data_IF_147772755543
#
_entry.id   IF_147772755543
#
_cell.length_a   1.000
_cell.length_b   1.000
_cell.length_c   1.000
_cell.angle_alpha   90.00
_cell.angle_beta   90.00
_cell.angle_gamma   90.00
#
_symmetry.space_group_name_H-M   'P 1'
#
loop_
_entity.id
_entity.type
_entity.pdbx_description
1 polymer ?
#
# COMPACT_ATOMS: atom_id res chain seq x y z
N UNK A 1 0.22 -11.10 -1.69
CA UNK A 1 -0.55 -10.74 -2.50
C UNK A 1 -0.34 -10.55 -4.16
N UNK A 2 -1.18 -10.65 -4.92
CA UNK A 2 -1.57 -10.71 -6.32
C UNK A 2 -2.41 -9.29 -7.07
N UNK A 3 -2.15 -8.56 -8.19
CA UNK A 3 -0.39 -8.57 -8.84
C UNK A 3 0.73 -7.21 -7.50
N UNK A 4 1.73 -6.99 -8.44
CA UNK A 4 2.71 -6.58 -7.79
C UNK A 4 2.44 -4.99 -7.71
N UNK A 5 2.51 -4.61 -9.51
CA UNK A 5 1.72 -3.31 -9.87
C UNK A 5 0.39 -3.30 -10.56
N UNK A 6 0.05 -2.72 -10.88
CA UNK A 6 -1.26 -2.44 -11.47
C UNK A 6 -1.39 -3.05 -12.98
N UNK A 7 -2.15 -3.63 -13.01
CA UNK A 7 -2.22 -4.66 -14.21
C UNK A 7 -4.03 -4.48 -14.56
N UNK A 8 -4.03 -3.00 -15.53
CA UNK A 8 -5.22 -3.19 -16.72
C UNK A 8 -5.12 -4.47 -17.30
N UNK A 9 -4.44 -5.18 -18.13
CA UNK A 9 -4.43 -6.32 -18.98
C UNK A 9 -4.95 -7.56 -18.53
N UNK A 10 -4.47 -7.68 -16.62
CA UNK A 10 -5.50 -8.95 -15.93
C UNK A 10 -6.36 -8.56 -15.92
N UNK A 11 -6.77 -7.43 -15.35
CA UNK A 11 -7.89 -6.71 -15.43
C UNK A 11 -9.20 -7.04 -16.19
N UNK A 12 -8.75 -6.85 -17.21
CA UNK A 12 -9.56 -6.94 -18.85
C UNK A 12 -9.34 -8.26 -18.99
N UNK A 13 -8.44 -9.19 -18.92
CA UNK A 13 -8.70 -10.56 -19.05
C UNK A 13 -9.52 -10.84 -18.22
N UNK A 14 -9.68 -10.84 -16.82
CA UNK A 14 -10.46 -11.57 -16.57
C UNK A 14 -12.49 -11.65 -16.56
N UNK A 15 -12.21 -10.48 -16.63
CA UNK A 15 -13.57 -9.63 -17.08
C UNK A 15 -14.43 -9.99 -18.42
N UNK A 16 -13.21 -10.06 -19.54
CA UNK A 16 -13.27 -11.18 -20.27
C UNK A 16 -13.73 -12.56 -20.69
N UNK A 17 -13.07 -13.52 -19.66
CA UNK A 17 -13.43 -14.77 -18.83
C UNK A 17 -14.74 -14.52 -18.59
N UNK A 18 -15.10 -13.54 -17.98
CA UNK A 18 -16.24 -13.45 -16.96
C UNK A 18 -17.20 -13.45 -17.86
N UNK A 19 -17.38 -13.11 -19.07
CA UNK A 19 -18.48 -12.03 -20.42
C UNK A 19 -18.53 -13.51 -21.13
N UNK A 20 -17.38 -14.42 -20.92
CA UNK A 20 -17.14 -15.64 -21.89
C UNK A 20 -18.38 -16.68 -21.12
N UNK A 21 -17.93 -16.83 -19.92
CA UNK A 21 -18.70 -17.79 -19.11
C UNK A 21 -20.33 -17.41 -19.16
N UNK A 22 -20.77 -15.76 -19.06
CA UNK A 22 -21.90 -15.60 -19.42
C UNK A 22 -22.81 -16.09 -20.74
N UNK A 23 -21.68 -16.17 -21.63
CA UNK A 23 -22.16 -16.91 -23.04
C UNK A 23 -22.17 -18.52 -22.85
N UNK A 24 -22.16 -19.14 -21.61
CA UNK A 24 -22.32 -20.57 -21.99
C UNK A 24 -21.05 -21.33 -22.16
N UNK A 25 -19.75 -20.55 -22.28
CA UNK A 25 -18.41 -21.27 -22.62
C UNK A 25 -18.00 -21.03 -21.14
N UNK A 26 -17.03 -22.68 -20.78
CA UNK A 26 -16.55 -22.96 -19.17
C UNK A 26 -15.26 -22.08 -19.38
N UNK A 27 -15.23 -21.45 -18.78
CA UNK A 27 -13.87 -20.61 -18.51
C UNK A 27 -13.10 -20.33 -16.44
N UNK A 28 -12.07 -20.29 -16.79
CA UNK A 28 -10.94 -20.70 -15.67
C UNK A 28 -10.06 -20.02 -16.02
N UNK A 29 -9.13 -19.86 -14.05
CA UNK A 29 -8.01 -19.00 -14.07
C UNK A 29 -7.36 -19.70 -12.92
N UNK A 30 -6.52 -20.19 -13.44
CA UNK A 30 -5.09 -20.68 -12.40
C UNK A 30 -4.48 -19.67 -12.32
N UNK A 31 -3.83 -19.70 -10.95
CA UNK A 31 -2.67 -18.87 -10.40
C UNK A 31 -1.72 -19.58 -10.17
N UNK A 32 -0.37 -19.07 -10.04
CA UNK A 32 0.86 -19.84 -9.89
C UNK A 32 1.67 -19.23 -8.96
N UNK A 33 1.43 -19.41 -7.56
CA UNK A 33 2.30 -18.82 -6.62
C UNK A 33 3.16 -19.69 -6.12
N UNK A 34 4.79 -18.96 -6.69
CA UNK A 34 5.97 -19.37 -6.45
C UNK A 34 6.07 -19.56 -5.03
N UNK A 35 5.99 -19.60 -4.14
CA UNK A 35 6.43 -19.35 -2.65
C UNK A 35 5.64 -20.73 -1.87
N UNK A 36 6.35 -22.34 -1.65
CA UNK A 36 5.44 -22.87 -1.07
C UNK A 36 4.89 -22.92 0.12
N UNK A 37 5.63 -21.99 1.14
CA UNK A 37 5.33 -21.05 2.34
C UNK A 37 3.46 -20.80 2.19
N UNK A 38 3.03 -19.69 1.17
CA UNK A 38 2.07 -19.75 1.02
C UNK A 38 0.36 -20.21 1.36
N UNK A 39 -0.12 -19.78 2.41
CA UNK A 39 -1.36 -20.12 2.74
C UNK A 39 -3.13 -19.71 1.94
N UNK A 40 -2.57 -18.42 1.57
CA UNK A 40 -3.99 -17.32 1.14
C UNK A 40 -3.79 -16.76 -0.05
N UNK A 41 -4.51 -16.68 -1.02
CA UNK A 41 -4.17 -15.79 -2.27
C UNK A 41 -5.36 -14.44 -2.04
N UNK A 42 -4.81 -13.48 -1.95
CA UNK A 42 -5.47 -11.87 -2.11
C UNK A 42 -5.05 -11.46 -2.98
N UNK A 43 -6.15 -11.17 -4.08
CA UNK A 43 -5.75 -9.56 -4.81
C UNK A 43 -5.15 -8.30 -4.22
N UNK A 44 -3.94 -7.60 -4.54
CA UNK A 44 -3.13 -6.73 -3.93
C UNK A 44 -4.16 -5.36 -3.69
N UNK A 45 -5.43 -5.59 -3.34
CA UNK A 45 -6.22 -3.71 -3.14
C UNK A 45 -5.69 -3.14 -3.04
N UNK A 46 -4.39 -3.27 -2.04
CA UNK A 46 -3.73 -1.97 -1.96
C UNK A 46 -2.62 -0.88 -3.22
N UNK A 47 -2.55 -2.24 -3.89
CA UNK A 47 -2.10 -1.29 -4.93
C UNK A 47 -2.86 -1.15 -6.22
N UNK A 48 -3.72 -1.95 -6.48
CA UNK A 48 -4.52 -2.50 -8.09
C UNK A 48 -6.18 -2.88 -7.54
N UNK A 49 -7.08 -1.77 -6.67
CA UNK A 49 -7.86 -2.34 -6.28
C UNK A 49 -9.09 -2.22 -7.34
N UNK A 50 -8.70 -1.72 -8.79
CA UNK A 50 -9.59 -1.87 -9.55
C UNK A 50 -9.56 -3.54 -9.88
N UNK A 51 -8.34 -3.76 -10.04
CA UNK A 51 -8.27 -5.44 -9.92
C UNK A 51 -8.97 -6.40 -9.20
N UNK A 52 -8.55 -5.94 -8.09
CA UNK A 52 -8.77 -6.59 -7.13
C UNK A 52 -10.53 -6.73 -6.87
N UNK A 53 -11.39 -5.72 -7.43
CA UNK A 53 -12.96 -5.35 -7.44
C UNK A 53 -13.32 -6.36 -8.25
N UNK A 54 -12.24 -6.43 -9.87
CA UNK A 54 -12.72 -7.38 -10.99
C UNK A 54 -12.94 -8.75 -10.50
N UNK A 55 -12.06 -8.63 -9.71
CA UNK A 55 -11.65 -10.17 -9.72
C UNK A 55 -13.01 -11.17 -8.64
N UNK A 56 -12.84 -10.36 -7.54
CA UNK A 56 -14.05 -10.42 -6.71
C UNK A 56 -15.68 -10.31 -7.26
N UNK A 57 -15.66 -10.17 -8.37
CA UNK A 57 -17.16 -10.24 -8.90
C UNK A 57 -16.77 -11.61 -10.14
N UNK A 58 -15.32 -11.74 -10.82
CA UNK A 58 -15.06 -12.92 -11.55
C UNK A 58 -15.50 -14.06 -11.40
N UNK A 59 -14.69 -13.68 -9.76
CA UNK A 59 -14.59 -15.43 -9.10
C UNK A 59 -16.00 -15.79 -8.56
N UNK A 60 -17.01 -15.21 -8.88
CA UNK A 60 -18.47 -15.75 -8.43
C UNK A 60 -19.09 -16.45 -9.60
N UNK A 61 -18.43 -16.54 -10.48
CA UNK A 61 -18.98 -17.59 -12.17
C UNK A 61 -17.69 -18.16 -12.54
N UNK A 62 -16.25 -17.28 -12.25
CA UNK A 62 -15.17 -18.24 -12.90
C UNK A 62 -15.08 -19.24 -12.16
N UNK A 63 -14.32 -20.65 -13.03
CA UNK A 63 -13.60 -21.85 -12.20
C UNK A 63 -12.31 -21.30 -11.78
N UNK A 64 -11.71 -21.12 -10.85
CA UNK A 64 -10.63 -20.19 -10.61
C UNK A 64 -9.88 -20.86 -9.13
N UNK A 65 -8.50 -21.01 -9.45
CA UNK A 65 -7.54 -22.00 -8.39
C UNK A 65 -6.53 -20.78 -8.14
N UNK A 66 -6.00 -20.70 -6.68
CA UNK A 66 -4.46 -20.61 -6.67
C UNK A 66 -3.77 -21.62 -6.12
N UNK A 67 -2.94 -22.13 -6.58
CA UNK A 67 -1.48 -22.85 -6.18
C UNK A 67 -0.26 -22.38 -5.60
N UNK A 68 -0.05 -23.09 -4.76
CA UNK A 68 1.64 -22.96 -4.18
C UNK A 68 1.84 -23.95 -4.56
N UNK A 69 3.57 -23.21 -5.31
CA UNK A 69 4.48 -24.14 -5.74
C UNK A 69 5.86 -24.44 -4.99
N UNK A 70 6.88 -24.93 -4.69
CA UNK A 70 7.85 -25.77 -4.10
C UNK A 70 8.74 -25.61 -5.68
N UNK A 71 9.63 -25.19 -5.82
CA UNK A 71 10.87 -25.35 -6.84
C UNK A 71 11.88 -25.98 -6.28
N UNK A 72 12.65 -26.93 -7.02
CA UNK A 72 13.85 -27.68 -7.03
C UNK A 72 14.97 -26.90 -6.94
N UNK A 73 16.16 -26.91 -6.26
CA UNK A 73 17.31 -26.27 -6.10
C UNK A 73 17.70 -25.69 -7.24
N UNK A 74 17.57 -26.35 -8.60
CA UNK A 74 17.92 -25.38 -9.56
C UNK A 74 16.71 -25.12 -10.42
N UNK A 75 16.24 -24.57 -9.62
CA UNK A 75 14.48 -24.23 -10.47
C UNK A 75 13.89 -24.97 -11.52
N UNK A 76 14.36 -26.23 -11.66
CA UNK A 76 13.77 -26.91 -13.46
C UNK A 76 12.83 -27.58 -12.78
N UNK A 77 11.78 -27.93 -11.98
CA UNK A 77 10.77 -28.69 -11.87
C UNK A 77 10.02 -28.28 -10.42
N UNK A 78 8.77 -27.19 -10.96
CA UNK A 78 7.63 -26.66 -10.23
C UNK A 78 7.21 -27.93 -9.38
N UNK A 79 6.37 -28.50 -8.24
CA UNK A 79 5.68 -28.93 -7.37
C UNK A 79 4.84 -28.40 -6.87
N UNK A 80 3.43 -28.69 -6.76
CA UNK A 80 2.46 -28.13 -6.30
C UNK A 80 2.16 -28.90 -4.97
N UNK A 81 1.88 -28.01 -4.05
CA UNK A 81 1.81 -28.19 -2.33
C UNK A 81 0.85 -28.26 -2.01
N UNK A 82 0.01 -27.00 -1.66
CA UNK A 82 -1.31 -26.57 -2.05
C UNK A 82 -1.69 -26.02 -2.48
N UNK A 83 -3.47 -26.10 -2.74
CA UNK A 83 -4.08 -25.12 -3.07
C UNK A 83 -4.40 -24.19 -1.61
N UNK A 84 -4.64 -22.51 -2.23
CA UNK A 84 -4.41 -21.52 -1.66
C UNK A 84 -5.80 -21.47 -0.78
N UNK A 85 -6.57 -21.02 0.58
CA UNK A 85 -7.77 -20.36 0.72
C UNK A 85 -7.74 -19.12 0.25
N UNK A 86 -9.22 -18.73 -0.39
CA UNK A 86 -9.56 -17.41 -0.52
C UNK A 86 -9.90 -16.39 0.60
N UNK A 87 -9.72 -15.44 1.37
CA UNK A 87 -10.10 -14.75 2.07
C UNK A 87 -11.35 -13.89 2.02
N UNK A 88 -12.23 -14.28 1.17
CA UNK A 88 -13.38 -13.26 0.20
C UNK A 88 -14.05 -12.29 1.34
N UNK A 89 -13.98 -12.53 2.62
CA UNK A 89 -15.00 -11.45 3.39
C UNK A 89 -13.42 -10.39 3.58
N UNK A 90 -12.42 -10.89 4.04
CA UNK A 90 -11.54 -9.60 3.89
C UNK A 90 -11.38 -8.88 2.75
N UNK A 91 -11.26 -9.16 1.88
CA UNK A 91 -11.17 -8.77 0.70
C UNK A 91 -12.57 -7.73 0.52
N UNK A 92 -13.46 -8.26 0.56
CA UNK A 92 -14.91 -7.41 0.90
C UNK A 92 -15.17 -5.63 1.56
N UNK A 93 -14.06 -6.33 2.69
CA UNK A 93 -14.02 -5.35 3.88
C UNK A 93 -13.00 -4.14 3.86
N UNK A 94 -11.91 -4.80 3.29
CA UNK A 94 -10.70 -3.93 3.07
C UNK A 94 -10.61 -3.26 2.06
N UNK A 95 -11.24 -3.97 0.38
CA UNK A 95 -11.26 -2.95 -0.61
C UNK A 95 -11.57 -1.72 -0.39
N UNK A 96 -12.28 -0.94 0.26
CA UNK A 96 -12.69 0.42 -0.13
C UNK A 96 -11.55 1.37 -0.45
N UNK A 97 -12.53 2.90 -0.77
CA UNK A 97 -11.37 3.76 -1.12
C UNK A 97 -11.19 5.05 0.49
N UNK A 98 -10.60 4.05 1.37
CA UNK A 98 -10.20 4.79 2.52
C UNK A 98 -9.15 4.07 3.09
N UNK A 99 -8.57 3.98 4.16
CA UNK A 99 -7.50 3.85 4.99
C UNK A 99 -6.56 4.56 5.00
N UNK A 100 -5.48 4.43 5.69
CA UNK A 100 -4.14 4.80 6.07
C UNK A 100 -2.80 5.12 4.71
N UNK A 101 -2.47 5.86 5.13
CA UNK A 101 -1.00 5.91 3.99
C UNK A 101 0.49 6.39 4.03
N UNK A 102 1.43 6.20 3.59
CA UNK A 102 2.86 6.82 3.50
C UNK A 102 3.06 7.00 2.32
N UNK A 103 3.91 8.43 2.22
CA UNK A 103 4.32 9.15 1.45
C UNK A 103 6.08 9.40 1.36
N UNK A 104 6.60 9.17 0.50
CA UNK A 104 8.05 9.35 0.81
C UNK A 104 7.89 10.44 0.00
N UNK A 105 9.13 10.91 0.45
CA UNK A 105 9.33 12.36 0.08
C UNK A 105 11.12 12.50 -0.35
N UNK A 106 11.74 13.25 -1.05
CA UNK A 106 13.31 13.31 -1.14
C UNK A 106 12.74 15.00 -1.23
N UNK A 107 14.12 15.22 -0.14
CA UNK A 107 14.67 17.03 -0.13
C UNK A 107 15.94 16.46 -0.33
N UNK A 108 16.19 17.60 -1.70
CA UNK A 108 17.54 17.29 -2.44
C UNK A 108 19.15 17.74 -1.69
N UNK A 109 18.67 19.46 -0.93
CA UNK A 109 19.34 20.08 0.28
C UNK A 109 18.52 20.26 1.27
N UNK A 110 19.66 20.80 2.62
CA UNK A 110 18.77 21.75 3.52
C UNK A 110 17.93 22.86 3.38
N UNK A 111 17.05 22.90 4.31
CA UNK A 111 16.41 24.23 3.47
C UNK A 111 15.67 24.33 4.67
N UNK A 112 15.21 25.68 4.82
CA UNK A 112 14.33 26.31 5.82
C UNK A 112 12.81 26.84 5.27
N UNK A 113 12.34 26.14 5.64
CA UNK A 113 10.75 25.70 4.94
C UNK A 113 9.51 27.07 5.97
N UNK A 114 8.87 27.87 5.40
CA UNK A 114 7.82 28.20 6.11
C UNK A 114 6.76 27.36 6.19
N UNK A 115 6.20 26.85 7.44
CA UNK A 115 4.99 25.94 7.29
C UNK A 115 3.70 26.40 8.02
N UNK A 116 3.17 27.34 7.23
CA UNK A 116 1.37 28.19 7.49
C UNK A 116 1.81 28.41 9.34
N UNK A 117 1.37 28.27 9.84
CA UNK A 117 1.06 28.77 10.96
C UNK A 117 2.22 28.05 11.73
N UNK A 118 3.13 27.43 11.81
CA UNK A 118 3.96 26.99 12.78
C UNK A 118 5.61 27.87 12.14
N UNK A 119 5.17 28.56 10.96
CA UNK A 119 6.57 29.62 10.89
C UNK A 119 7.69 28.73 10.43
N UNK A 120 8.86 29.17 10.01
CA UNK A 120 10.03 28.78 9.69
C UNK A 120 10.26 27.23 10.72
N UNK A 121 10.34 26.25 9.68
CA UNK A 121 11.39 24.98 9.90
C UNK A 121 12.85 24.38 8.96
N UNK A 122 13.34 24.15 10.14
CA UNK A 122 14.82 23.81 9.27
C UNK A 122 14.26 22.20 9.30
N UNK A 123 14.71 21.98 7.81
CA UNK A 123 14.82 20.89 7.08
C UNK A 123 16.06 20.05 6.72
N UNK A 124 16.80 19.58 8.12
CA UNK A 124 18.18 18.40 6.86
C UNK A 124 17.50 17.78 5.54
N UNK A 125 19.06 17.59 4.61
CA UNK A 125 18.56 17.26 3.02
C UNK A 125 18.23 15.69 3.92
N UNK A 126 17.39 14.83 2.78
CA UNK A 126 17.05 13.21 3.07
C UNK A 126 16.05 13.00 2.71
N UNK A 127 15.35 11.98 3.18
CA UNK A 127 13.95 11.72 2.43
C UNK A 127 13.00 12.01 4.25
N UNK A 128 12.02 11.77 3.86
CA UNK A 128 10.74 11.91 4.67
C UNK A 128 9.51 11.20 4.45
N UNK A 129 9.05 10.25 5.40
CA UNK A 129 8.13 9.84 5.66
C UNK A 129 7.21 10.63 6.02
N UNK A 130 5.98 10.72 5.32
CA UNK A 130 5.24 11.47 6.08
C UNK A 130 3.87 10.22 6.00
N UNK A 131 3.01 10.03 7.20
CA UNK A 131 2.42 9.31 7.47
C UNK A 131 0.49 10.07 7.48
N UNK A 132 -0.69 9.86 7.20
CA UNK A 132 -1.77 10.13 7.19
C UNK A 132 -2.76 9.63 7.05
N UNK A 133 -3.72 9.78 7.28
CA UNK A 133 -5.49 8.88 6.73
C UNK A 133 -5.95 9.58 5.83
N UNK A 134 -7.12 8.61 5.21
CA UNK A 134 -7.95 9.23 4.23
C UNK A 134 -9.29 8.41 4.72
N UNK A 135 -10.60 9.00 5.73
CA UNK A 135 -11.63 7.96 5.83
C UNK A 135 -12.39 7.98 4.14
N UNK A 136 -12.13 8.68 3.16
CA UNK A 136 -13.20 9.15 2.41
C UNK A 136 -12.33 9.44 1.10
N UNK A 137 -12.67 9.01 -0.22
CA UNK A 137 -11.46 9.71 -1.41
C UNK A 137 -9.90 9.54 -0.78
N UNK A 138 -9.57 8.15 -0.87
CA UNK A 138 -8.37 7.81 -0.92
C UNK A 138 -7.63 8.07 -1.75
N UNK A 139 -7.67 7.86 -3.25
CA UNK A 139 -7.09 7.90 -4.15
C UNK A 139 -6.98 9.44 -4.79
N UNK A 140 -7.83 9.96 -4.45
CA UNK A 140 -8.24 11.62 -4.99
C UNK A 140 -6.64 12.27 -4.09
N UNK A 141 -6.95 12.13 -2.75
CA UNK A 141 -5.69 12.36 -1.47
C UNK A 141 -4.38 12.12 -1.90
N UNK A 142 -4.21 10.73 -1.94
CA UNK A 142 -3.06 10.36 -2.71
C UNK A 142 -2.50 10.74 -4.24
N UNK A 143 -3.23 11.17 -4.96
CA UNK A 143 -2.78 12.21 -6.21
C UNK A 143 -2.94 13.26 -6.00
N UNK A 144 -3.41 13.95 -4.49
CA UNK A 144 -3.38 15.29 -4.80
C UNK A 144 -1.52 15.48 -4.00
N UNK A 145 -1.30 14.47 -2.92
CA UNK A 145 0.13 15.09 -2.66
C UNK A 145 0.77 14.63 -3.72
N UNK A 146 0.87 13.77 -4.94
CA UNK A 146 1.70 13.75 -5.76
C UNK A 146 1.82 15.13 -6.15
N UNK A 147 0.80 16.21 -6.56
CA UNK A 147 0.93 17.35 -7.25
C UNK A 147 1.93 18.56 -6.43
N UNK A 148 2.76 18.97 -7.44
CA UNK A 148 3.50 20.48 -6.87
C UNK A 148 2.33 21.38 -6.87
N UNK A 149 1.90 22.04 -7.56
CA UNK A 149 0.88 23.54 -7.88
C UNK A 149 -0.60 22.74 -7.05
N UNK A 150 -0.73 22.98 -5.99
CA UNK A 150 -2.47 23.37 -5.38
C UNK A 150 -2.41 24.12 -4.17
N UNK A 151 -3.34 24.55 -3.89
CA UNK A 151 -3.57 25.12 -2.55
C UNK A 151 -3.33 24.53 -1.56
N UNK A 152 -2.40 25.17 -0.84
CA UNK A 152 -2.23 24.90 0.58
C UNK A 152 -3.02 24.89 1.61
N UNK A 153 -3.09 23.27 2.23
CA UNK A 153 -3.91 22.87 3.39
C UNK A 153 -3.40 22.38 4.48
N UNK A 154 -2.28 21.32 4.13
CA UNK A 154 -2.13 20.45 5.32
C UNK A 154 -0.56 20.95 5.41
N UNK A 155 0.44 20.81 6.43
CA UNK A 155 1.79 21.04 6.89
C UNK A 155 2.41 20.54 5.74
N UNK A 156 2.17 19.19 5.11
CA UNK A 156 3.27 18.67 3.85
C UNK A 156 2.79 19.35 2.62
N UNK A 157 1.80 20.11 2.61
CA UNK A 157 1.63 20.54 1.07
C UNK A 157 3.08 21.65 1.07
N UNK A 158 3.00 22.22 2.17
CA UNK A 158 4.52 23.04 1.62
C UNK A 158 5.74 22.52 1.83
N UNK A 159 5.83 21.62 2.66
CA UNK A 159 7.28 20.64 2.25
C UNK A 159 7.46 20.17 1.29
N UNK A 160 6.18 19.47 0.77
CA UNK A 160 5.84 19.36 -1.27
C UNK A 160 6.40 20.25 -2.16
N UNK A 161 6.20 21.44 -2.16
CA UNK A 161 7.15 22.45 -2.88
C UNK A 161 8.51 21.83 -2.95
N UNK A 162 9.08 21.96 -2.16
CA UNK A 162 10.10 21.34 -2.11
C UNK A 162 11.03 20.15 -2.18
N UNK A 163 10.42 19.05 -2.20
CA UNK A 163 10.68 18.29 -2.15
C UNK A 163 9.98 17.24 -3.59
N UNK A 164 10.70 16.19 -4.04
CA UNK A 164 9.87 15.13 -4.98
C UNK A 164 9.39 13.95 -4.43
N UNK A 165 8.45 13.56 -4.96
CA UNK A 165 7.73 12.59 -4.11
C UNK A 165 8.49 11.29 -4.48
N UNK A 166 8.99 10.66 -4.18
CA UNK A 166 9.75 8.81 -4.54
C UNK A 166 8.75 8.11 -4.28
N UNK A 167 8.06 7.87 -3.31
CA UNK A 167 6.62 6.71 -3.36
C UNK A 167 5.69 7.18 -2.52
N UNK A 168 4.26 6.66 -2.90
CA UNK A 168 2.94 6.60 -2.11
C UNK A 168 2.62 5.31 -1.55
N UNK A 169 2.69 4.87 -0.50
CA UNK A 169 1.96 3.84 0.22
C UNK A 169 0.69 3.77 0.81
N UNK A 170 -0.14 3.40 -0.04
CA UNK A 170 -2.02 2.97 0.23
C UNK A 170 -1.75 1.80 1.68
N UNK A 171 -2.45 2.06 2.33
CA UNK A 171 -2.76 0.56 3.34
C UNK A 171 -4.15 1.08 3.70
N UNK A 172 -5.10 0.35 2.62
CA UNK A 172 -6.46 -0.05 2.51
C UNK A 172 -7.00 -0.26 3.59
N UNK A 173 -7.84 0.15 4.07
CA UNK A 173 -8.35 -0.30 5.51
C UNK A 173 -9.50 0.13 6.12
N UNK A 174 -10.34 -0.74 6.84
CA UNK A 174 -11.48 0.37 7.69
C UNK A 174 -10.87 0.48 9.03
N UNK A 175 -10.28 -0.28 9.66
CA UNK A 175 -9.22 -0.07 10.20
C UNK A 175 -8.73 1.72 10.84
N UNK A 176 -8.67 2.19 12.23
CA UNK A 176 -7.91 3.62 11.82
C UNK A 176 -6.22 2.76 12.72
N UNK A 177 -5.25 2.97 11.60
CA UNK A 177 -4.01 2.49 11.84
C UNK A 177 -2.73 3.64 11.77
N UNK A 178 -3.21 5.61 11.47
CA UNK A 178 -2.50 6.21 11.42
C UNK A 178 -1.41 6.81 12.45
N UNK A 179 -2.02 6.56 13.82
CA UNK A 179 -1.01 6.10 14.59
C UNK A 179 -0.14 5.48 15.35
N UNK A 180 -0.65 3.91 14.48
CA UNK A 180 0.25 3.15 14.81
C UNK A 180 1.31 2.79 13.81
N UNK A 181 0.92 3.26 12.60
CA UNK A 181 1.91 3.28 11.54
C UNK A 181 2.85 4.51 11.86
N UNK A 182 2.64 5.90 12.55
CA UNK A 182 3.85 6.88 12.78
C UNK A 182 4.25 6.49 14.30
N UNK A 183 3.73 5.76 14.75
CA UNK A 183 4.76 4.95 16.30
C UNK A 183 5.68 4.18 15.42
N UNK A 184 5.58 3.23 14.51
CA UNK A 184 6.43 2.26 14.07
C UNK A 184 7.27 2.96 12.99
N UNK A 185 6.74 3.88 12.49
CA UNK A 185 8.09 4.73 11.28
C UNK A 185 8.77 5.65 12.45
N UNK A 186 8.75 5.94 13.58
CA UNK A 186 9.50 6.62 14.28
C UNK A 186 10.57 6.08 14.65
N UNK A 187 10.04 4.73 15.47
CA UNK A 187 10.67 3.66 15.92
C UNK A 187 12.37 3.38 15.01
N UNK A 188 12.12 3.61 14.07
CA UNK A 188 13.24 3.19 12.66
C UNK A 188 13.99 4.86 12.29
N UNK A 189 13.01 5.58 12.25
CA UNK A 189 13.36 7.00 11.73
C UNK A 189 14.77 7.25 12.51
N UNK A 190 15.50 8.08 11.93
CA UNK A 190 16.93 8.73 13.07
C UNK A 190 16.54 10.32 13.62
N UNK A 191 15.67 10.70 12.98
CA UNK A 191 14.70 12.18 13.52
C UNK A 191 13.24 12.14 13.03
N UNK A 192 12.38 12.86 13.77
CA UNK A 192 11.50 13.36 13.00
C UNK A 192 11.10 14.74 13.47
N UNK A 193 10.21 15.29 12.52
CA UNK A 193 10.15 16.97 12.64
C UNK A 193 9.10 17.10 13.58
N UNK A 194 9.43 17.51 15.08
CA UNK A 194 8.23 17.93 15.87
C UNK A 194 7.16 18.60 15.78
N UNK A 195 6.03 17.95 15.85
CA UNK A 195 4.36 18.43 15.89
C UNK A 195 3.93 18.39 14.70
N UNK A 196 4.95 17.87 13.65
CA UNK A 196 4.12 18.03 12.13
C UNK A 196 3.21 16.94 11.58
N UNK A 197 2.07 17.65 11.37
CA UNK A 197 0.73 16.85 11.09
C UNK A 197 -0.01 16.33 12.57
N UNK A 198 0.27 16.82 13.90
CA UNK A 198 -0.33 16.47 14.80
C UNK A 198 -0.98 17.10 15.26
N UNK A 199 -2.20 18.16 14.58
CA UNK A 199 -2.87 19.32 15.22
C UNK A 199 -4.16 18.60 15.89
N UNK A 200 -4.39 17.42 15.83
CA UNK A 200 -5.94 16.59 16.37
C UNK A 200 -5.18 15.39 17.02
N UNK A 201 -4.01 15.28 17.09
CA UNK A 201 -3.48 14.11 18.11
C UNK A 201 -2.20 14.28 18.81
N UNK A 202 -2.09 13.05 19.99
CA UNK A 202 -1.05 13.31 20.70
C UNK A 202 0.37 12.64 20.24
N UNK A 203 0.41 12.36 18.77
CA UNK A 203 1.96 11.54 18.20
C UNK A 203 2.91 13.12 18.30
N UNK A 204 4.22 12.20 18.84
CA UNK A 204 5.71 12.96 18.44
C UNK A 204 5.51 13.81 17.37
N UNK A 205 5.30 13.21 16.23
CA UNK A 205 5.25 13.42 14.54
C UNK A 205 4.52 12.76 14.13
N UNK A 206 4.00 13.30 12.49
CA UNK A 206 4.11 12.49 11.67
C UNK A 206 4.54 12.93 10.29
N UNK A 207 6.45 13.20 10.57
CA UNK A 207 7.16 13.36 9.37
C UNK A 207 8.38 13.38 9.55
N UNK A 208 8.67 12.10 9.11
CA UNK A 208 10.24 11.42 10.10
C UNK A 208 11.11 11.26 9.09
N UNK A 209 12.39 11.70 9.27
CA UNK A 209 13.82 11.75 8.38
C UNK A 209 14.64 10.85 7.89
N UNK A 210 14.88 10.49 7.04
CA UNK A 210 16.16 9.09 7.11
C UNK A 210 17.10 10.44 6.14
N UNK A 211 18.25 9.73 6.11
CA UNK A 211 19.69 9.84 5.18
C UNK A 211 19.21 9.51 3.95
N UNK A 212 19.11 8.06 4.24
CA UNK A 212 19.09 7.38 2.77
C UNK A 212 17.32 6.93 2.70
N UNK A 213 17.10 6.60 1.34
CA UNK A 213 15.98 5.96 0.84
C UNK A 213 15.48 4.82 1.41
N UNK A 214 14.26 5.47 2.52
CA UNK A 214 13.42 4.35 3.08
C UNK A 214 12.64 3.07 2.38
N UNK A 215 12.46 3.18 1.33
CA UNK A 215 11.92 2.04 0.48
C UNK A 215 12.86 1.13 -0.50
N UNK A 216 14.09 1.07 0.05
CA UNK A 216 15.51 0.33 0.23
C UNK A 216 15.80 -0.61 1.71
N UNK A 217 15.48 0.54 2.82
CA UNK A 217 15.69 -0.47 4.26
C UNK A 217 14.77 -1.66 4.20
N UNK A 218 14.71 -2.87 4.58
CA UNK A 218 14.22 -3.84 4.93
C UNK A 218 13.49 -4.08 6.64
N UNK A 219 13.89 -2.81 7.11
CA UNK A 219 12.95 -2.62 8.78
C UNK A 219 11.50 -1.73 8.14
N UNK A 220 11.80 -0.71 7.35
CA UNK A 220 10.82 -0.14 6.69
C UNK A 220 9.61 -1.00 6.05
N UNK A 221 10.44 -1.61 4.85
CA UNK A 221 9.57 -2.71 4.51
C UNK A 221 8.96 -3.24 5.20
N UNK A 222 9.40 -4.24 6.41
CA UNK A 222 8.53 -5.10 7.23
C UNK A 222 7.64 -4.11 7.75
N UNK A 223 7.55 -2.85 8.05
CA UNK A 223 6.55 -1.95 8.55
C UNK A 223 5.36 -2.14 7.28
N UNK A 224 5.72 -2.03 6.39
CA UNK A 224 4.68 -2.05 5.27
C UNK A 224 4.04 -3.19 4.69
N UNK A 225 4.56 -4.18 5.45
CA UNK A 225 4.07 -5.59 5.24
C UNK A 225 3.04 -5.93 6.80
N UNK A 226 3.80 -5.15 7.16
CA UNK A 226 2.64 -5.42 9.07
C UNK A 226 1.50 -5.02 8.78
N UNK A 227 1.53 -3.48 8.57
CA UNK A 227 0.59 -2.48 7.97
C UNK A 227 -0.53 -3.19 6.92
N UNK A 228 -0.30 -3.99 5.75
CA UNK A 228 -1.07 -4.51 4.57
C UNK A 228 -1.47 -5.85 4.78
N UNK A 229 -0.19 -7.19 5.08
CA UNK A 229 -0.57 -8.04 5.35
C UNK A 229 -0.68 -9.15 6.37
N UNK A 230 0.63 -8.92 7.09
CA UNK A 230 0.70 -9.28 8.89
C UNK A 230 -0.36 -9.33 9.74
N UNK A 231 -0.81 -7.72 10.00
CA UNK A 231 -2.35 -7.78 10.57
C UNK A 231 -3.31 -8.39 10.14
N UNK A 232 -3.82 -8.94 8.78
CA UNK A 232 -4.87 -9.62 8.47
C UNK A 232 -4.70 -11.41 8.81
N UNK A 233 -3.38 -11.72 8.90
CA UNK A 233 -3.59 -13.25 9.82
C UNK A 233 -4.20 -13.46 10.67
N UNK A 234 -4.52 -12.42 12.06
CA UNK A 234 -4.85 -12.50 12.80
C UNK A 234 -6.82 -12.70 12.91
N UNK A 235 -6.87 -11.94 11.38
CA UNK A 235 -8.39 -11.71 11.13
C UNK A 235 -8.71 -13.14 10.60
N UNK A 236 -7.93 -13.77 9.71
CA UNK A 236 -8.18 -15.24 8.88
C UNK A 236 -8.00 -16.48 9.59
N UNK A 237 -7.57 -16.40 11.74
CA UNK A 237 -7.75 -17.08 12.72
C UNK A 237 -9.02 -17.62 13.16
#
# INVERSE_FOLDING_TARGET
MFPDAVTERGRKHILELAAMHDKGIHTGVLFLVHWDKAHWFLPDYHTDPAFASAFAQAALVLDWKALALRWDARFTTPMPVRLLTYPEEILRQENEDRGDYMVVLQLAADADISIGAKGQIHFPKGYYVYTGSAQKNMAARLARHQRKRKQMHWHIDYLRQHCSVTAVIPIRTTADLEHDIARAVDAIAPWHIPGFGCTDCRCASHLFGFEDNPIHRSDFMQIVEDFRMNRLTVLMQ
#
